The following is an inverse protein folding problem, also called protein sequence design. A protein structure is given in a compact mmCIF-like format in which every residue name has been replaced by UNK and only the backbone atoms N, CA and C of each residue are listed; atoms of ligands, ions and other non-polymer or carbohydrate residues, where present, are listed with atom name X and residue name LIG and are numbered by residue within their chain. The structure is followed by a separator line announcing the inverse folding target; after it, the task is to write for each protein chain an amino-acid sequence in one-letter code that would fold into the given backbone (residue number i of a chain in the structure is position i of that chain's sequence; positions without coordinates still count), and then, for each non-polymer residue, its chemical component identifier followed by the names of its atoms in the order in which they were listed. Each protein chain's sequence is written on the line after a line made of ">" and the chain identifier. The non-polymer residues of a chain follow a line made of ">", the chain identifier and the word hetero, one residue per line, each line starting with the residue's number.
data_IF_017254784835
#
_entry.id   IF_017254784835
#
_cell.length_a   1.000
_cell.length_b   1.000
_cell.length_c   1.000
_cell.angle_alpha   90.00
_cell.angle_beta   90.00
_cell.angle_gamma   90.00
#
_symmetry.space_group_name_H-M   'P 1'
#
loop_
_entity.id
_entity.type
_entity.pdbx_description
1 polymer ?
#
# COMPACT_ATOMS: atom_id res chain seq x y z
N UNK A 1 9.94 -60.55 -3.38
CA UNK A 1 9.05 -59.46 -2.71
C UNK A 1 9.41 -58.32 -2.28
N UNK A 2 10.13 -58.91 -1.28
CA UNK A 2 11.09 -57.43 -0.61
C UNK A 2 10.78 -56.28 -1.87
N UNK A 3 11.90 -56.44 -2.52
CA UNK A 3 12.16 -55.38 -3.56
C UNK A 3 11.46 -54.77 -4.36
N UNK A 4 9.87 -55.69 -4.39
CA UNK A 4 8.85 -54.70 -5.00
C UNK A 4 8.38 -53.59 -3.95
N UNK A 5 8.16 -54.04 -2.58
CA UNK A 5 7.82 -52.93 -1.89
C UNK A 5 8.26 -51.77 -1.60
N UNK A 6 9.87 -51.99 -1.45
CA UNK A 6 11.27 -51.32 -1.82
C UNK A 6 10.90 -50.09 -3.06
N UNK A 7 10.47 -50.53 -4.45
CA UNK A 7 10.28 -50.10 -5.34
C UNK A 7 8.73 -49.13 -5.69
N UNK A 8 7.67 -49.77 -4.89
CA UNK A 8 6.45 -48.90 -4.69
C UNK A 8 6.70 -47.89 -3.48
N UNK A 9 7.15 -48.10 -2.26
CA UNK A 9 7.79 -46.94 -1.90
C UNK A 9 8.53 -45.91 -2.15
N UNK A 10 9.39 -45.92 -2.89
CA UNK A 10 10.08 -45.17 -3.44
C UNK A 10 9.24 -44.27 -4.68
N UNK A 11 8.39 -45.05 -5.28
CA UNK A 11 7.58 -44.49 -6.25
C UNK A 11 6.70 -43.36 -6.02
N UNK A 12 6.10 -44.05 -4.40
CA UNK A 12 4.90 -43.18 -3.74
C UNK A 12 5.82 -41.90 -3.25
N UNK A 13 6.78 -42.13 -2.81
CA UNK A 13 7.68 -40.79 -1.95
C UNK A 13 7.40 -39.67 -3.48
N UNK A 14 7.94 -40.25 -4.21
CA UNK A 14 8.31 -39.40 -5.42
C UNK A 14 6.85 -38.64 -6.05
N UNK A 15 5.65 -39.70 -6.23
CA UNK A 15 4.74 -39.17 -5.99
C UNK A 15 4.50 -37.90 -5.68
N UNK A 16 4.20 -37.99 -3.96
CA UNK A 16 4.52 -37.50 -3.00
C UNK A 16 4.97 -36.08 -3.03
N UNK A 17 6.34 -36.33 -3.36
CA UNK A 17 7.24 -34.63 -3.25
C UNK A 17 7.08 -34.23 -4.45
N UNK A 18 6.14 -34.57 -5.65
CA UNK A 18 5.81 -34.05 -6.81
C UNK A 18 4.84 -33.10 -6.45
N UNK A 19 3.71 -34.01 -5.87
CA UNK A 19 2.61 -33.19 -5.52
C UNK A 19 2.81 -32.18 -4.55
N UNK A 20 3.42 -32.20 -3.62
CA UNK A 20 4.58 -30.99 -2.98
C UNK A 20 4.75 -30.00 -3.31
N UNK A 21 5.73 -30.55 -4.65
CA UNK A 21 6.30 -29.17 -5.18
C UNK A 21 5.61 -28.41 -6.41
N UNK A 22 4.30 -29.35 -6.61
CA UNK A 22 3.18 -28.44 -7.54
C UNK A 22 2.30 -27.86 -6.88
N UNK A 23 1.77 -27.95 -5.63
CA UNK A 23 0.94 -27.14 -4.55
C UNK A 23 0.92 -26.45 -4.78
N UNK A 24 -0.30 -25.56 -4.35
CA UNK A 24 0.04 -23.96 -4.69
C UNK A 24 0.60 -23.37 -3.27
N UNK A 25 0.37 -24.30 -2.62
CA UNK A 25 1.23 -23.39 -1.24
C UNK A 25 3.23 -23.60 -1.35
N UNK A 26 3.57 -24.56 -1.97
CA UNK A 26 4.58 -24.36 -2.43
C UNK A 26 5.23 -23.43 -3.94
N UNK A 27 3.82 -23.23 -4.56
CA UNK A 27 4.02 -21.86 -5.70
C UNK A 27 4.67 -20.52 -4.25
N UNK A 28 3.55 -20.81 -3.53
CA UNK A 28 3.59 -19.34 -2.85
C UNK A 28 4.89 -19.05 -1.75
N UNK A 29 5.50 -20.37 -1.29
CA UNK A 29 6.44 -19.93 -0.84
C UNK A 29 7.98 -20.24 -1.53
N UNK A 30 7.88 -20.58 -3.00
CA UNK A 30 8.82 -20.36 -3.97
C UNK A 30 8.93 -19.03 -4.02
N UNK A 31 7.60 -18.32 -4.20
CA UNK A 31 7.51 -16.74 -4.95
C UNK A 31 7.76 -15.72 -3.45
N UNK A 32 6.91 -16.11 -2.46
CA UNK A 32 7.60 -15.42 -1.11
C UNK A 32 9.64 -15.27 -0.56
N UNK A 33 10.21 -16.75 -0.95
CA UNK A 33 11.46 -17.20 -0.51
C UNK A 33 12.64 -16.57 -1.64
N UNK A 34 11.94 -15.97 -2.57
CA UNK A 34 12.40 -15.57 -3.99
C UNK A 34 12.39 -13.69 -4.34
N UNK A 35 11.11 -13.24 -3.55
CA UNK A 35 10.92 -11.73 -3.63
C UNK A 35 11.78 -11.30 -3.11
N UNK A 36 12.76 -11.19 -2.19
CA UNK A 36 13.80 -10.52 -2.37
C UNK A 36 15.01 -10.56 -2.86
N UNK A 37 14.72 -11.62 -3.33
CA UNK A 37 16.33 -11.80 -4.99
C UNK A 37 15.90 -10.94 -6.45
N UNK A 38 14.35 -10.92 -6.29
CA UNK A 38 13.99 -11.04 -7.83
C UNK A 38 13.17 -9.38 -7.71
N UNK A 39 12.40 -8.63 -6.48
CA UNK A 39 12.02 -7.26 -6.40
C UNK A 39 12.81 -6.51 -6.98
N UNK A 40 14.24 -6.28 -6.86
CA UNK A 40 15.38 -5.28 -7.20
C UNK A 40 15.11 -5.25 -8.69
N UNK A 41 15.18 -6.45 -9.40
CA UNK A 41 14.80 -6.12 -11.15
C UNK A 41 13.16 -6.38 -11.79
N UNK A 42 12.34 -6.86 -10.53
CA UNK A 42 10.78 -6.60 -11.02
C UNK A 42 10.27 -5.17 -10.72
N UNK A 43 10.93 -4.68 -9.89
CA UNK A 43 10.36 -3.17 -9.55
C UNK A 43 11.31 -2.18 -10.44
N UNK A 44 12.22 -2.39 -10.91
CA UNK A 44 13.46 -1.52 -11.39
C UNK A 44 12.29 -0.59 -12.73
N UNK A 45 11.62 -0.68 -13.77
CA UNK A 45 10.89 0.02 -14.43
C UNK A 45 9.89 0.25 -13.47
N UNK A 46 9.41 0.56 -12.34
CA UNK A 46 8.48 1.00 -11.49
C UNK A 46 9.22 2.00 -10.61
N UNK A 47 10.46 2.11 -10.17
CA UNK A 47 11.13 3.12 -9.44
C UNK A 47 10.68 4.79 -9.86
N UNK A 48 10.31 5.30 -9.59
CA UNK A 48 10.64 7.19 -9.67
C UNK A 48 11.27 7.64 -10.02
N UNK A 49 12.29 8.74 -11.31
CA UNK A 49 13.84 8.78 -11.53
C UNK A 49 13.33 9.80 -12.28
N UNK A 50 14.65 10.77 -12.08
CA UNK A 50 14.91 11.92 -13.55
C UNK A 50 15.21 11.34 -14.78
N UNK A 51 15.56 10.15 -14.93
CA UNK A 51 16.19 9.61 -16.21
C UNK A 51 14.94 9.24 -16.91
N UNK A 52 14.01 8.54 -16.22
CA UNK A 52 12.95 7.86 -17.07
C UNK A 52 11.81 8.99 -17.06
N UNK A 53 11.50 9.73 -15.65
CA UNK A 53 10.16 10.39 -15.72
C UNK A 53 10.30 11.51 -15.41
N UNK A 54 11.02 12.36 -16.18
CA UNK A 54 11.42 13.82 -15.64
C UNK A 54 11.28 14.58 -14.21
N UNK A 55 11.63 13.56 -13.28
CA UNK A 55 11.09 13.77 -11.95
C UNK A 55 12.12 14.22 -10.90
N UNK A 56 12.21 15.31 -10.18
CA UNK A 56 13.20 15.80 -9.56
C UNK A 56 13.32 14.84 -7.89
N UNK A 57 13.95 13.72 -7.99
CA UNK A 57 14.37 12.56 -6.81
C UNK A 57 14.73 13.26 -5.65
N UNK A 58 15.17 14.41 -5.81
CA UNK A 58 16.09 15.06 -4.84
C UNK A 58 15.18 16.31 -4.22
N UNK A 59 14.16 16.31 -4.84
CA UNK A 59 13.58 16.92 -4.55
C UNK A 59 13.43 18.26 -3.94
N UNK A 60 14.16 19.29 -4.11
CA UNK A 60 14.64 20.59 -3.65
C UNK A 60 13.47 21.62 -4.35
N UNK A 61 12.88 21.76 -5.53
CA UNK A 61 12.65 22.78 -5.88
C UNK A 61 10.99 22.89 -5.71
N UNK A 62 10.66 21.76 -4.82
CA UNK A 62 9.07 21.65 -4.54
C UNK A 62 9.12 22.39 -2.75
N UNK A 63 9.02 23.50 -2.60
CA UNK A 63 8.34 24.11 -2.26
C UNK A 63 7.04 24.27 -1.92
N UNK A 64 6.59 24.16 -0.42
CA UNK A 64 4.84 23.96 -0.18
C UNK A 64 4.05 25.11 -0.63
N UNK A 65 4.63 25.76 -1.87
CA UNK A 65 3.86 26.80 -2.58
C UNK A 65 3.40 26.79 -4.00
N UNK A 66 4.26 26.12 -4.51
CA UNK A 66 3.76 25.77 -6.19
C UNK A 66 2.51 25.21 -6.41
N UNK A 67 1.54 26.36 -7.55
CA UNK A 67 0.38 25.54 -7.80
C UNK A 67 0.12 24.17 -8.91
N UNK A 68 -0.50 24.16 -8.94
CA UNK A 68 -1.06 22.82 -9.58
C UNK A 68 -0.57 22.94 -11.02
N UNK A 69 -0.71 24.84 -11.49
CA UNK A 69 -0.74 25.36 -12.89
C UNK A 69 0.56 24.65 -13.96
N UNK A 70 1.56 24.91 -12.78
CA UNK A 70 3.39 24.57 -13.61
C UNK A 70 3.61 23.01 -14.19
N UNK A 71 2.79 22.17 -13.95
CA UNK A 71 2.62 20.82 -13.91
C UNK A 71 2.26 20.81 -15.52
N UNK A 72 2.89 20.66 -16.21
CA UNK A 72 2.81 20.09 -17.77
C UNK A 72 2.45 18.94 -18.16
N UNK A 73 1.87 18.12 -17.22
CA UNK A 73 1.09 16.74 -17.04
C UNK A 73 -0.04 16.40 -16.45
N UNK A 74 -0.91 15.44 -16.75
CA UNK A 74 -2.12 15.25 -15.91
C UNK A 74 -1.49 14.60 -14.62
N UNK A 75 -2.57 15.42 -13.66
CA UNK A 75 -2.45 14.99 -12.45
C UNK A 75 -3.73 14.00 -11.55
N UNK A 76 -3.77 12.64 -12.22
CA UNK A 76 -4.45 11.64 -11.93
C UNK A 76 -4.93 11.23 -10.95
N UNK A 77 -4.65 11.58 -9.94
CA UNK A 77 -4.22 11.67 -8.48
C UNK A 77 -5.26 12.62 -7.81
N UNK A 78 -6.38 12.55 -7.42
CA UNK A 78 -7.10 14.06 -6.73
C UNK A 78 -6.62 14.00 -5.42
N UNK A 79 -6.91 15.82 -4.98
CA UNK A 79 -6.64 16.25 -4.10
C UNK A 79 -7.07 15.93 -2.74
N UNK A 80 -7.05 15.03 -1.98
CA UNK A 80 -7.90 14.70 -0.90
C UNK A 80 -6.76 13.67 -0.18
N UNK A 81 -7.00 13.76 0.90
CA UNK A 81 -6.19 13.18 2.04
C UNK A 81 -7.25 12.33 3.17
N UNK A 82 -7.00 10.93 3.28
CA UNK A 82 -7.39 9.76 4.27
C UNK A 82 -6.26 10.01 4.94
N UNK A 83 -6.78 9.90 6.63
CA UNK A 83 -6.16 8.91 7.56
C UNK A 83 -7.22 8.17 8.30
N UNK A 84 -6.41 7.20 8.94
CA UNK A 84 -7.58 5.89 9.37
C UNK A 84 -7.01 5.46 10.75
N UNK A 85 -8.03 6.01 12.13
CA UNK A 85 -7.56 6.67 13.59
C UNK A 85 -9.44 5.49 13.82
N UNK A 86 -8.65 3.80 14.12
CA UNK A 86 -9.64 3.25 14.96
C UNK A 86 -9.03 2.64 16.45
N UNK A 87 -10.39 1.97 16.97
CA UNK A 87 -10.56 1.80 18.50
C UNK A 87 -10.99 2.71 19.44
N UNK A 88 -11.58 3.71 18.67
CA UNK A 88 -12.19 4.60 19.64
C UNK A 88 -11.15 5.39 20.79
N UNK A 89 -10.13 5.48 21.01
CA UNK A 89 -9.30 5.83 22.30
C UNK A 89 -8.86 7.82 21.50
N UNK A 90 -8.50 8.47 22.18
CA UNK A 90 -8.36 9.77 21.80
C UNK A 90 -6.61 9.62 21.13
N UNK A 91 -6.72 10.34 20.08
CA UNK A 91 -5.60 10.44 18.97
C UNK A 91 -4.29 10.81 20.13
N UNK A 92 -3.12 10.73 19.97
CA UNK A 92 -2.07 10.40 20.52
C UNK A 92 -1.54 12.05 20.22
N UNK A 93 -0.97 13.34 21.14
CA UNK A 93 -0.69 14.70 20.47
C UNK A 93 0.17 14.15 19.45
N UNK A 94 1.37 13.86 19.60
CA UNK A 94 2.50 13.57 18.39
C UNK A 94 1.67 13.28 16.79
N UNK A 95 0.64 12.45 17.14
CA UNK A 95 -0.39 11.95 15.84
C UNK A 95 -1.12 13.04 15.71
N UNK A 96 -1.81 13.97 16.42
CA UNK A 96 -2.35 15.09 16.07
C UNK A 96 -1.50 15.98 15.30
N UNK A 97 -0.44 16.51 15.70
CA UNK A 97 0.80 17.15 15.31
C UNK A 97 1.26 16.90 13.98
N UNK A 98 1.13 15.03 13.84
CA UNK A 98 1.86 15.38 12.60
C UNK A 98 0.86 15.49 11.37
N UNK A 99 -0.30 15.10 12.02
CA UNK A 99 -1.51 15.48 10.62
C UNK A 99 -1.83 16.89 10.54
N UNK A 100 -1.71 17.64 11.54
CA UNK A 100 -2.03 19.54 11.51
C UNK A 100 -1.23 19.67 10.61
N UNK A 101 0.25 19.34 10.54
CA UNK A 101 1.58 19.76 9.49
C UNK A 101 1.02 19.70 8.30
N UNK A 102 0.51 17.99 8.04
CA UNK A 102 0.16 17.55 6.84
C UNK A 102 -1.11 18.77 6.62
N UNK A 103 -1.90 18.79 6.93
CA UNK A 103 -3.27 19.56 6.60
C UNK A 103 -2.25 21.56 6.34
N UNK A 104 -1.87 21.33 6.72
CA UNK A 104 -0.77 23.00 6.85
C UNK A 104 -0.42 23.43 5.68
N UNK A 105 0.69 22.22 5.26
CA UNK A 105 0.97 22.05 3.61
C UNK A 105 -0.26 21.87 2.80
N UNK A 106 -1.07 21.48 2.76
CA UNK A 106 -2.01 21.01 1.85
C UNK A 106 -3.76 21.65 2.56
N UNK A 107 -3.46 22.88 2.22
CA UNK A 107 -4.52 23.51 2.87
C UNK A 107 -5.88 23.82 1.92
N UNK A 108 -5.60 23.25 0.26
CA UNK A 108 -6.39 22.92 -0.36
C UNK A 108 -7.18 21.63 -1.00
N UNK A 109 -7.08 20.86 -0.04
CA UNK A 109 -6.98 19.12 -0.07
C UNK A 109 -8.62 19.06 0.45
N UNK A 110 -9.53 18.15 0.27
CA UNK A 110 -10.33 17.99 0.89
C UNK A 110 -10.12 16.85 2.13
N UNK A 111 -10.12 16.58 3.42
CA UNK A 111 -9.32 15.97 4.02
C UNK A 111 -11.05 14.43 4.57
N UNK A 112 -10.91 13.33 4.94
CA UNK A 112 -11.45 12.95 5.59
C UNK A 112 -10.91 11.83 6.23
N UNK A 113 -11.31 11.30 7.82
CA UNK A 113 -11.07 10.67 8.75
C UNK A 113 -11.48 9.68 8.95
N UNK A 114 -11.49 8.55 8.86
CA UNK A 114 -11.97 7.39 9.25
C UNK A 114 -11.66 6.81 11.00
N UNK A 115 -13.15 6.92 11.33
CA UNK A 115 -13.36 6.45 12.39
C UNK A 115 -14.01 4.95 12.67
N UNK A 116 -14.44 3.81 14.15
CA UNK A 116 -14.91 2.90 13.94
C UNK A 116 -16.54 3.09 13.72
N UNK A 117 -16.94 4.01 13.61
CA UNK A 117 -18.38 3.83 12.70
C UNK A 117 -18.65 3.92 11.55
N UNK A 118 -17.71 4.87 10.44
CA UNK A 118 -17.70 5.33 9.38
C UNK A 118 -16.81 3.69 8.84
N UNK A 119 -15.63 3.23 9.29
CA UNK A 119 -14.90 2.26 8.70
C UNK A 119 -16.14 0.64 9.05
N UNK A 120 -16.85 0.43 10.21
CA UNK A 120 -17.47 -0.88 9.93
C UNK A 120 -19.17 -0.41 9.25
N UNK A 121 -19.46 0.62 8.92
CA UNK A 121 -20.67 0.64 7.87
C UNK A 121 -19.63 0.52 6.93
N UNK A 122 -18.43 1.52 6.12
CA UNK A 122 -17.94 1.11 4.64
C UNK A 122 -17.42 -0.34 4.29
N UNK A 123 -17.33 -1.28 5.32
CA UNK A 123 -16.92 -2.51 5.27
C UNK A 123 -18.16 -3.38 4.88
N UNK A 124 -19.27 -2.71 5.62
CA UNK A 124 -20.56 -3.31 5.75
C UNK A 124 -21.47 -3.35 4.13
N UNK A 125 -21.15 -1.82 3.74
CA UNK A 125 -22.24 -1.36 2.42
C UNK A 125 -21.47 -1.76 1.16
N UNK A 126 -19.84 -1.91 1.59
CA UNK A 126 -19.17 -2.28 0.10
C UNK A 126 -18.47 -3.50 -0.02
N UNK A 127 -18.14 -3.80 1.51
CA UNK A 127 -17.40 -5.72 1.10
C UNK A 127 -18.15 -6.32 2.05
N UNK A 128 -19.54 -6.34 1.97
CA UNK A 128 -20.23 -7.83 2.96
C UNK A 128 -19.82 -8.77 2.95
N UNK A 129 -18.93 -9.67 1.97
CA UNK A 129 -18.62 -10.86 1.93
C UNK A 129 -17.12 -11.14 2.89
N UNK A 130 -16.72 -9.79 3.41
CA UNK A 130 -15.50 -9.75 3.89
C UNK A 130 -15.48 -9.29 5.45
N UNK A 131 -17.20 -8.99 5.40
CA UNK A 131 -17.69 -8.48 7.42
C UNK A 131 -17.39 -9.28 8.29
N UNK A 132 -17.24 -10.76 8.24
CA UNK A 132 -16.92 -11.69 9.45
C UNK A 132 -15.42 -11.79 9.55
N UNK A 133 -14.29 -11.64 8.30
CA UNK A 133 -12.88 -11.36 8.27
C UNK A 133 -12.88 -10.12 9.15
N UNK A 134 -13.42 -9.11 8.41
CA UNK A 134 -13.04 -7.76 9.52
C UNK A 134 -13.74 -7.59 11.08
N UNK A 135 -14.86 -8.24 11.11
CA UNK A 135 -15.17 -8.08 12.85
C UNK A 135 -14.46 -8.84 13.31
N UNK A 136 -13.50 -10.02 13.11
CA UNK A 136 -12.65 -11.16 13.80
C UNK A 136 -10.96 -10.92 13.62
N UNK A 137 -11.03 -9.82 13.22
CA UNK A 137 -9.03 -9.19 13.12
C UNK A 137 -8.70 -9.09 14.39
N UNK A 138 -8.12 -9.77 15.07
CA UNK A 138 -7.21 -9.76 16.14
C UNK A 138 -6.63 -8.70 17.05
N UNK A 139 -6.11 -7.83 15.58
CA UNK A 139 -5.63 -6.76 15.97
C UNK A 139 -5.77 -5.61 15.29
N UNK A 140 -6.07 -4.50 15.87
CA UNK A 140 -6.17 -2.96 15.42
C UNK A 140 -5.90 -2.73 14.50
N UNK A 141 -4.43 -3.21 14.12
CA UNK A 141 -3.41 -2.88 13.37
C UNK A 141 -3.85 -3.24 12.20
N UNK A 142 -4.63 -4.74 12.14
CA UNK A 142 -4.45 -5.44 10.44
C UNK A 142 -6.31 -4.89 10.17
N UNK A 143 -7.33 -4.54 11.15
CA UNK A 143 -8.31 -3.28 10.67
C UNK A 143 -7.76 -2.35 9.80
N UNK A 144 -6.71 -1.39 10.35
CA UNK A 144 -6.52 -0.35 9.90
C UNK A 144 -5.51 -0.60 8.76
N UNK A 145 -4.67 -1.80 8.41
CA UNK A 145 -3.65 -2.00 7.66
C UNK A 145 -4.81 -2.41 6.21
N UNK A 146 -5.95 -4.01 6.49
CA UNK A 146 -6.82 -4.00 5.62
C UNK A 146 -7.92 -2.99 5.47
N UNK A 147 -7.80 -1.90 5.98
CA UNK A 147 -9.20 -0.46 5.44
C UNK A 147 -8.29 0.31 4.27
N UNK A 148 -7.30 0.43 4.72
CA UNK A 148 -6.10 1.72 3.35
C UNK A 148 -6.40 0.75 2.03
N UNK A 149 -6.39 -0.64 2.15
CA UNK A 149 -6.91 -0.69 0.57
C UNK A 149 -8.18 -1.37 0.04
N UNK A 150 -9.10 -1.28 0.92
CA UNK A 150 -10.44 -1.39 0.73
C UNK A 150 -11.29 -0.09 0.70
N UNK A 151 -10.46 1.21 1.09
CA UNK A 151 -10.47 2.61 0.68
C UNK A 151 -9.86 2.48 -0.65
N UNK A 152 -8.69 2.11 -1.18
CA UNK A 152 -7.98 2.79 -2.41
C UNK A 152 -8.96 1.41 -3.41
N UNK A 153 -9.46 0.67 -2.77
CA UNK A 153 -10.12 -0.31 -3.90
C UNK A 153 -11.50 0.69 -4.38
N UNK A 154 -11.92 1.25 -3.08
CA UNK A 154 -13.81 1.72 -3.78
C UNK A 154 -13.72 3.06 -4.62
N UNK A 155 -12.59 3.67 -3.96
CA UNK A 155 -12.66 5.16 -4.45
C UNK A 155 -11.44 5.36 -5.31
N UNK A 156 -10.37 4.78 -5.43
CA UNK A 156 -9.02 5.07 -6.53
C UNK A 156 -8.95 3.89 -7.11
N UNK A 157 -9.58 2.17 -6.73
CA UNK A 157 -9.58 1.02 -7.23
C UNK A 157 -10.28 0.99 -9.08
N UNK A 158 -9.81 0.20 -10.07
CA UNK A 158 -11.27 -0.42 -11.15
C UNK A 158 -12.65 0.17 -11.23
N UNK A 159 -13.03 -0.33 -9.43
CA UNK A 159 -14.46 -0.45 -8.99
C UNK A 159 -14.69 1.30 -8.81
N UNK A 160 -14.17 2.50 -9.30
CA UNK A 160 -14.13 3.10 -8.84
C UNK A 160 -15.63 4.11 -8.98
N UNK A 161 -16.61 4.08 -7.86
CA UNK A 161 -18.32 4.64 -8.01
C UNK A 161 -18.23 5.98 -8.51
N UNK A 162 -19.61 5.83 -9.31
CA UNK A 162 -19.49 7.51 -10.06
C UNK A 162 -19.56 8.47 -9.22
N UNK A 163 -20.10 8.13 -7.65
CA UNK A 163 -20.52 9.32 -6.43
C UNK A 163 -19.25 9.58 -5.77
N UNK A 164 -18.30 8.60 -5.74
CA UNK A 164 -17.70 8.95 -4.55
C UNK A 164 -16.32 10.00 -5.28
N UNK A 165 -16.26 10.83 -4.14
CA UNK A 165 -14.71 11.77 -4.45
C UNK A 165 -13.62 10.78 -5.02
N UNK A 166 -13.05 10.58 -5.74
CA UNK A 166 -12.65 9.54 -5.72
C UNK A 166 -10.77 9.90 -5.16
N UNK A 167 -10.08 8.84 -4.69
CA UNK A 167 -8.60 8.67 -4.11
C UNK A 167 -7.88 8.21 -4.47
N UNK A 168 -6.53 9.23 -4.35
CA UNK A 168 -6.04 10.27 -3.51
C UNK A 168 -5.57 9.14 -2.05
N UNK A 169 -4.76 10.59 -1.54
CA UNK A 169 -3.67 9.99 -0.55
C UNK A 169 -4.10 9.47 0.73
N UNK A 170 -3.84 8.37 0.55
CA UNK A 170 -3.60 7.58 2.11
C UNK A 170 -2.67 8.12 3.18
N UNK A 171 -2.78 8.74 4.22
CA UNK A 171 -1.42 8.61 5.38
C UNK A 171 -1.53 7.67 6.13
N UNK A 172 -0.62 7.50 7.07
CA UNK A 172 -0.64 7.18 8.56
C UNK A 172 -0.75 8.19 9.10
N UNK A 173 -0.94 8.06 10.51
CA UNK A 173 -1.25 8.93 11.91
C UNK A 173 0.22 9.67 12.57
N UNK A 174 1.29 8.93 12.60
CA UNK A 174 2.31 9.47 12.53
C UNK A 174 3.72 10.12 11.49
N UNK A 175 2.74 10.15 10.42
CA UNK A 175 3.69 10.70 8.92
C UNK A 175 3.48 12.43 9.36
N UNK A 176 4.58 12.67 9.62
CA UNK A 176 4.52 14.06 9.66
C UNK A 176 5.54 14.59 8.29
N UNK A 177 4.39 15.27 7.49
CA UNK A 177 4.72 16.13 5.88
C UNK A 177 5.71 16.91 6.19
N UNK A 178 6.58 17.24 5.15
CA UNK A 178 7.47 18.44 5.14
C UNK A 178 7.30 18.91 3.56
N UNK A 179 7.22 18.32 2.76
CA UNK A 179 6.89 19.25 1.47
C UNK A 179 5.24 18.90 0.89
N UNK A 180 5.19 19.62 0.14
CA UNK A 180 3.54 19.77 -0.39
C UNK A 180 3.37 17.87 -1.63
N UNK A 181 2.20 17.36 -1.81
CA UNK A 181 2.78 16.22 -2.34
C UNK A 181 1.66 16.46 -3.74
N UNK A 182 1.53 17.44 -4.35
CA UNK A 182 1.10 17.91 -5.47
C UNK A 182 2.08 17.18 -6.70
N UNK A 183 3.85 17.24 -6.94
CA UNK A 183 4.48 16.59 -8.12
C UNK A 183 4.27 15.14 -7.80
N UNK A 184 3.98 14.74 -6.82
CA UNK A 184 3.54 12.92 -6.97
C UNK A 184 2.09 12.73 -7.42
N UNK A 185 1.24 13.67 -7.45
CA UNK A 185 -0.58 13.78 -7.97
C UNK A 185 -0.28 12.98 -9.84
N UNK A 186 1.17 13.40 -10.37
CA UNK A 186 1.21 12.93 -11.70
C UNK A 186 1.21 11.79 -11.56
N UNK A 187 1.64 10.55 -11.33
CA UNK A 187 1.65 8.98 -11.19
C UNK A 187 0.15 8.26 -11.16
N UNK A 188 0.15 7.33 -11.38
CA UNK A 188 -1.17 6.54 -11.46
C UNK A 188 -0.77 5.78 -9.67
N UNK A 189 0.32 5.44 -9.66
CA UNK A 189 0.22 4.88 -7.89
C UNK A 189 1.41 5.41 -7.69
N UNK A 190 1.43 5.33 -6.44
CA UNK A 190 2.62 6.30 -5.53
C UNK A 190 2.67 5.29 -4.29
N UNK A 191 3.75 5.01 -3.79
CA UNK A 191 4.22 3.93 -2.56
C UNK A 191 5.91 4.57 -2.32
N UNK A 192 5.96 4.63 -1.03
CA UNK A 192 7.41 4.54 -0.61
C UNK A 192 8.24 3.02 -0.84
N UNK A 193 9.36 2.57 -1.10
CA UNK A 193 9.77 1.40 -1.63
C UNK A 193 10.13 0.71 -0.17
N UNK A 194 10.42 -0.33 0.24
CA UNK A 194 10.30 -0.92 1.31
C UNK A 194 11.38 -2.20 0.91
N UNK A 195 12.20 -2.21 1.81
CA UNK A 195 13.70 -2.36 1.91
C UNK A 195 13.37 -4.44 2.35
N UNK A 196 14.05 -5.44 2.07
CA UNK A 196 14.71 -5.77 0.97
C UNK A 196 13.73 -5.46 -0.14
N UNK A 197 12.72 -5.90 0.32
CA UNK A 197 11.77 -5.60 -1.11
C UNK A 197 10.05 -5.19 -0.70
N UNK A 198 9.60 -4.96 -1.35
CA UNK A 198 8.05 -4.20 -1.13
C UNK A 198 7.62 -3.55 -1.85
N UNK A 199 6.77 -2.42 -0.83
CA UNK A 199 6.67 -0.66 -0.78
C UNK A 199 5.80 -0.92 0.91
N UNK A 200 5.79 -0.01 1.22
CA UNK A 200 5.17 0.75 2.66
C UNK A 200 3.86 1.34 2.48
N UNK A 201 2.92 0.97 2.99
CA UNK A 201 1.34 1.04 3.08
C UNK A 201 0.85 2.64 4.07
N UNK A 202 2.37 3.05 4.61
CA UNK A 202 1.83 4.34 5.65
C UNK A 202 1.79 5.23 4.54
N UNK A 203 2.51 5.33 3.38
CA UNK A 203 1.93 6.34 2.37
C UNK A 203 1.44 5.72 1.25
N UNK A 204 -0.10 5.55 0.99
CA UNK A 204 -0.27 5.06 -0.61
C UNK A 204 -1.50 6.28 -1.05
N UNK A 205 -0.74 6.12 -2.53
CA UNK A 205 -1.36 7.44 -3.40
C UNK A 205 -1.68 6.89 -4.72
N UNK A 206 -3.23 6.88 -5.10
CA UNK A 206 -3.57 6.10 -6.31
C UNK A 206 -4.32 6.86 -7.09
N UNK A 207 -4.67 7.00 -8.49
CA UNK A 207 -5.22 7.20 -9.26
C UNK A 207 -6.66 6.32 -9.80
N UNK A 208 -7.75 7.36 -9.57
CA UNK A 208 -9.12 6.76 -10.16
C UNK A 208 -8.88 5.61 -11.34
N UNK A 209 -9.06 4.23 -10.99
CA UNK A 209 -9.45 3.04 -11.74
C UNK A 209 -7.22 2.37 -11.96
N UNK A 210 -6.62 2.75 -10.76
CA UNK A 210 -5.28 2.04 -11.04
C UNK A 210 -5.61 0.30 -11.37
N UNK A 211 -4.98 -0.36 -12.33
CA UNK A 211 -4.51 -2.06 -12.17
C UNK A 211 -3.77 -2.09 -10.78
N UNK A 212 -3.59 -1.65 -9.75
CA UNK A 212 -2.90 -2.36 -8.75
C UNK A 212 -4.33 -2.95 -7.64
N UNK A 213 -5.47 -2.64 -7.89
CA UNK A 213 -6.70 -3.18 -7.02
C UNK A 213 -7.17 -4.30 -7.39
N UNK A 214 -6.77 -4.00 -8.79
CA UNK A 214 -7.24 -5.29 -9.32
C UNK A 214 -6.70 -6.79 -8.92
N UNK A 215 -5.55 -6.84 -8.51
CA UNK A 215 -4.89 -7.77 -7.92
C UNK A 215 -4.77 -8.23 -6.44
N UNK A 216 -5.88 -7.42 -5.89
CA UNK A 216 -6.08 -7.81 -4.34
C UNK A 216 -7.65 -7.85 -4.52
N UNK A 217 -8.36 -7.45 -5.40
CA UNK A 217 -9.84 -8.32 -5.09
C UNK A 217 -10.46 -9.09 -6.47
N UNK A 218 -10.12 -10.20 -7.09
CA UNK A 218 -10.26 -11.07 -8.10
C UNK A 218 -11.50 -11.17 -7.90
N UNK A 219 -12.72 -10.88 -9.11
CA UNK A 219 -13.94 -10.65 -9.07
C UNK A 219 -14.55 -11.84 -8.87
N UNK A 220 -14.09 -13.42 -9.00
CA UNK A 220 -14.60 -14.77 -8.81
C UNK A 220 -14.41 -15.64 -7.44
N UNK A 221 -13.30 -14.71 -6.50
CA UNK A 221 -12.26 -15.27 -5.94
C UNK A 221 -12.90 -15.32 -4.42
N UNK A 222 -13.11 -16.44 -3.93
CA UNK A 222 -13.79 -16.79 -2.26
C UNK A 222 -12.24 -16.72 -1.40
N UNK A 223 -11.29 -16.15 -1.83
CA UNK A 223 -9.68 -16.02 -1.35
C UNK A 223 -10.11 -15.42 -0.42
N UNK A 224 -9.86 -15.89 1.15
CA UNK A 224 -9.84 -15.03 2.07
C UNK A 224 -8.46 -13.97 1.99
N UNK A 225 -8.24 -12.61 2.65
CA UNK A 225 -7.66 -11.81 2.63
C UNK A 225 -6.31 -11.88 3.05
N UNK A 226 -5.19 -13.00 2.81
CA UNK A 226 -4.63 -13.04 3.56
C UNK A 226 -2.65 -13.23 2.72
N UNK A 227 -2.90 -11.73 2.69
CA UNK A 227 -1.25 -11.15 2.40
C UNK A 227 -0.78 -9.88 2.99
N UNK A 228 -1.65 -9.33 3.75
CA UNK A 228 -1.21 -8.33 4.19
C UNK A 228 -0.75 -8.80 5.60
N UNK A 229 0.43 -8.77 5.46
CA UNK A 229 1.66 -9.01 6.48
C UNK A 229 2.24 -7.56 6.41
N UNK A 230 2.02 -6.56 7.35
CA UNK A 230 2.67 -5.35 7.58
C UNK A 230 4.27 -6.01 7.16
N UNK A 231 4.73 -4.87 6.35
CA UNK A 231 6.16 -4.58 5.83
C UNK A 231 7.21 -3.70 6.86
N UNK A 232 7.09 -4.28 8.25
CA UNK A 232 7.45 -3.45 9.49
C UNK A 232 8.81 -2.75 8.79
N UNK A 233 8.67 -1.48 9.17
CA UNK A 233 10.18 -0.41 8.31
C UNK A 233 10.99 -0.99 7.84
N UNK A 234 11.16 -0.12 6.34
CA UNK A 234 12.13 0.41 5.71
C UNK A 234 11.77 1.21 4.63
N UNK A 235 11.33 2.44 4.55
CA UNK A 235 12.36 3.61 4.36
C UNK A 235 13.59 3.45 3.46
N UNK A 236 13.35 4.15 2.05
CA UNK A 236 13.58 5.64 2.17
C UNK A 236 12.87 6.19 0.81
N UNK A 237 13.05 7.85 0.49
CA UNK A 237 12.74 8.48 0.07
C UNK A 237 11.57 9.35 0.86
N UNK A 238 11.09 8.59 1.69
CA UNK A 238 10.19 9.08 2.86
C UNK A 238 10.76 10.02 3.82
N UNK A 239 12.10 9.82 4.57
CA UNK A 239 12.43 10.88 5.29
C UNK A 239 12.31 12.79 4.90
N UNK A 240 12.60 12.07 3.41
CA UNK A 240 12.30 14.16 3.02
C UNK A 240 10.97 15.08 3.08
N UNK A 241 10.11 13.72 3.15
CA UNK A 241 8.70 13.88 2.37
C UNK A 241 7.70 14.19 3.62
N UNK A 242 8.63 12.70 4.86
CA UNK A 242 7.54 12.33 6.02
C UNK A 242 8.66 12.17 6.78
N UNK A 243 8.41 12.67 8.24
CA UNK A 243 9.07 12.12 9.54
C UNK A 243 8.16 11.44 10.78
N UNK A 244 8.32 9.57 10.98
CA UNK A 244 8.18 8.97 12.11
C UNK A 244 8.77 9.42 13.20
N UNK A 245 7.80 9.38 14.34
CA UNK A 245 8.71 9.63 16.18
C UNK A 245 8.67 8.10 16.21
N UNK A 246 10.11 7.79 16.76
CA UNK A 246 11.39 8.37 17.11
C UNK A 246 12.15 7.64 16.48
N UNK A 247 13.23 8.04 15.40
CA UNK A 247 14.93 7.23 15.34
C UNK A 247 14.87 6.00 14.84
N UNK A 248 15.29 6.38 13.58
CA UNK A 248 15.75 4.86 13.12
C UNK A 248 16.88 6.05 11.87
N UNK A 249 18.02 5.19 11.57
CA UNK A 249 18.87 5.89 10.94
C UNK A 249 19.06 5.96 9.09
N UNK A 250 19.39 6.64 8.59
CA UNK A 250 19.11 6.71 7.68
C UNK A 250 20.31 6.46 5.73
N UNK A 251 19.37 6.33 4.52
CA UNK A 251 20.16 6.79 3.46
C UNK A 251 18.74 6.96 2.59
N UNK A 252 18.83 6.65 1.24
CA UNK A 252 18.95 6.07 0.11
C UNK A 252 17.29 5.68 -0.90
N UNK A 253 17.44 6.72 -2.10
CA UNK A 253 16.45 7.27 -2.07
C UNK A 253 15.68 6.47 -3.25
N UNK A 254 14.24 5.84 -2.82
CA UNK A 254 13.13 5.16 -4.05
C UNK A 254 11.99 5.73 -3.64
N UNK A 255 11.14 6.24 -4.54
CA UNK A 255 9.73 5.28 -4.62
C UNK A 255 9.19 5.32 -5.64
N UNK A 256 8.14 4.65 -5.44
CA UNK A 256 7.62 2.77 -6.89
C UNK A 256 6.52 3.57 -7.03
N UNK A 257 6.21 3.83 -8.39
CA UNK A 257 5.06 3.77 -9.28
C UNK A 257 4.83 2.79 -10.35
N UNK A 258 3.30 1.97 -10.09
CA UNK A 258 2.84 1.03 -10.75
C UNK A 258 2.04 1.19 -11.91
N UNK A 259 2.24 1.07 -12.91
CA UNK A 259 1.20 0.83 -14.50
C UNK A 259 0.77 -0.38 -14.70
#
# INVERSE_FOLDING_TARGET
>A
MCFLRVRLLVLFLLASLLLLLTSPLAAQLRLLLQMPFIWQTSAADSIISHDRDGFDVTFRAYDGQQPPSELHHPVPIPATLHHVHLGGTALRPEWLAAREECLRIHPGWKTHTWDDTTANQFVRDHFPNLQDTWNNYPYLVQKVDALRYMILYIHGGAHALPKHDATCAILDLDLVCKRSLEPLRRFDFVAPAAYPAGFSIGMLLSSPKNSFDDLYYPAESNVPPYLVRSARSSEYAYAEWVRGYPALPAFGDVVVACE
#
